data_IF_768894906687
#
_entry.id   IF_768894906687
#
_cell.length_a   1.000
_cell.length_b   1.000
_cell.length_c   1.000
_cell.angle_alpha   90.00
_cell.angle_beta   90.00
_cell.angle_gamma   90.00
#
_symmetry.space_group_name_H-M   'P 1'
#
loop_
_entity.id
_entity.type
_entity.pdbx_description
1 polymer ?
#
# COMPACT_ATOMS: atom_id res chain seq x y z
N UNK A 1 -8.93 -14.91 1.49
CA UNK A 1 -8.65 -14.21 0.14
C UNK A 1 -8.83 -13.24 0.47
N UNK A 2 -8.36 -11.87 0.08
CA UNK A 2 -8.84 -10.39 0.11
C UNK A 2 -8.81 -9.54 -0.70
N UNK A 3 -9.33 -8.30 -0.53
CA UNK A 3 -9.29 -7.43 -1.44
C UNK A 3 -9.24 -5.89 -0.61
N UNK A 4 -8.32 -4.85 -0.77
CA UNK A 4 -8.59 -3.55 -0.53
C UNK A 4 -9.66 -2.98 -0.25
N UNK A 5 -10.57 -2.98 -1.52
CA UNK A 5 -12.19 -2.53 -1.54
C UNK A 5 -12.50 -3.46 -2.76
N UNK A 6 -14.20 -3.78 -2.56
CA UNK A 6 -15.15 -4.39 -2.74
C UNK A 6 -14.78 -4.10 -4.42
N UNK A 7 -14.45 -3.61 -5.28
CA UNK A 7 -14.11 -2.89 -6.47
C UNK A 7 -12.61 -3.07 -6.77
N UNK A 8 -11.62 -3.78 -5.93
CA UNK A 8 -10.25 -3.77 -6.28
C UNK A 8 -9.61 -4.98 -6.89
N UNK A 9 -9.09 -4.61 -8.32
CA UNK A 9 -8.64 -5.84 -9.35
C UNK A 9 -7.74 -6.58 -8.28
N UNK A 10 -6.93 -5.89 -7.49
CA UNK A 10 -6.03 -6.90 -6.69
C UNK A 10 -6.91 -7.97 -5.80
N UNK A 11 -6.31 -9.33 -5.93
CA UNK A 11 -6.67 -10.14 -4.48
C UNK A 11 -5.41 -10.70 -4.41
N UNK A 12 -5.21 -10.78 -2.73
CA UNK A 12 -4.35 -11.58 -2.22
C UNK A 12 -5.04 -12.74 -1.52
N UNK A 13 -3.98 -13.85 -1.69
CA UNK A 13 -3.82 -15.07 -1.10
C UNK A 13 -3.05 -15.06 -0.29
N UNK A 14 -3.56 -14.89 1.30
CA UNK A 14 -2.73 -15.19 2.43
C UNK A 14 -2.63 -16.60 3.07
N UNK A 15 -1.82 -17.00 3.68
CA UNK A 15 -2.14 -18.60 3.57
C UNK A 15 -3.00 -18.47 5.53
N UNK A 16 -3.16 -19.62 6.01
CA UNK A 16 -4.08 -19.59 7.57
C UNK A 16 -3.42 -19.08 8.78
N UNK A 17 -2.11 -19.41 7.96
CA UNK A 17 -0.90 -19.32 9.58
C UNK A 17 -0.48 -17.93 10.03
N UNK A 18 -0.51 -17.11 8.39
CA UNK A 18 0.11 -15.58 8.05
C UNK A 18 -0.63 -14.82 9.54
N UNK A 19 -0.15 -14.57 10.36
CA UNK A 19 -0.55 -12.89 11.27
C UNK A 19 -1.05 -11.94 10.45
N UNK A 20 -2.20 -11.22 10.39
CA UNK A 20 -2.56 -10.03 9.21
C UNK A 20 -3.84 -9.75 9.88
N UNK A 21 -4.36 -8.54 9.79
CA UNK A 21 -5.26 -7.53 9.44
C UNK A 21 -5.28 -5.96 9.06
N UNK A 22 -6.90 -6.21 8.45
CA UNK A 22 -7.34 -4.64 8.06
C UNK A 22 -6.88 -3.81 8.97
N UNK A 23 -6.06 -2.18 9.11
CA UNK A 23 -6.26 -1.56 9.75
C UNK A 23 -7.12 -0.30 9.25
N UNK A 24 -7.35 -0.36 8.10
CA UNK A 24 -8.20 0.67 7.82
C UNK A 24 -9.47 0.17 7.39
N UNK A 25 -10.33 -0.92 8.37
CA UNK A 25 -11.18 -1.55 8.16
C UNK A 25 -12.26 -0.28 8.30
N UNK A 26 -13.22 -0.84 7.42
CA UNK A 26 -14.30 -0.15 7.22
C UNK A 26 -15.79 -0.66 8.35
N UNK A 27 -16.25 0.42 8.85
CA UNK A 27 -17.00 -0.03 10.38
C UNK A 27 -16.78 -0.33 11.51
N UNK A 28 -15.72 0.25 11.92
CA UNK A 28 -15.04 0.06 12.91
C UNK A 28 -14.79 1.59 13.66
N UNK A 29 -14.80 1.88 14.93
CA UNK A 29 -14.29 3.01 15.25
C UNK A 29 -13.01 3.18 15.16
N UNK A 30 -12.32 4.19 14.36
CA UNK A 30 -11.22 4.09 14.45
C UNK A 30 -10.89 5.94 14.99
N UNK A 31 -9.75 6.09 15.48
CA UNK A 31 -8.89 7.18 15.90
C UNK A 31 -9.47 8.72 14.71
N UNK A 32 -9.92 9.68 15.22
CA UNK A 32 -10.05 10.77 14.31
C UNK A 32 -8.83 11.93 13.47
N UNK A 33 -8.95 12.21 12.90
CA UNK A 33 -7.54 12.19 11.67
C UNK A 33 -6.33 11.68 11.67
N UNK A 34 -6.10 10.56 12.01
CA UNK A 34 -5.10 9.26 11.16
C UNK A 34 -5.83 8.38 10.25
N UNK A 35 -4.63 8.94 9.35
CA UNK A 35 -4.73 7.81 8.00
C UNK A 35 -3.87 6.61 8.43
N UNK A 36 -4.64 5.39 8.02
CA UNK A 36 -3.94 3.90 8.10
C UNK A 36 -3.78 3.50 6.94
N UNK A 37 -2.79 2.44 7.06
CA UNK A 37 -2.36 1.96 5.98
C UNK A 37 -3.38 0.22 5.25
N UNK A 38 -3.82 0.32 4.18
CA UNK A 38 -4.62 -0.85 4.38
C UNK A 38 -4.30 -2.17 5.20
N UNK A 39 -3.22 -3.22 4.92
CA UNK A 39 -3.11 -4.24 5.89
C UNK A 39 -1.93 -3.83 6.85
N UNK A 40 -1.65 -4.87 8.28
CA UNK A 40 -0.91 -5.03 9.03
C UNK A 40 -0.32 -6.37 8.75
N UNK A 41 0.75 -7.06 8.93
CA UNK A 41 1.20 -8.25 8.20
C UNK A 41 2.40 -8.23 9.44
N UNK A 42 2.23 -9.48 10.11
CA UNK A 42 3.07 -9.82 11.41
C UNK A 42 3.79 -11.03 11.03
N UNK A 43 5.02 -10.77 11.22
CA UNK A 43 6.10 -11.87 10.59
C UNK A 43 7.14 -12.25 11.91
N UNK A 44 7.67 -13.04 11.65
CA UNK A 44 8.53 -13.60 13.08
C UNK A 44 9.83 -12.49 12.87
N UNK A 45 10.32 -11.44 12.19
CA UNK A 45 11.10 -11.12 12.22
C UNK A 45 11.10 -9.52 12.23
N UNK A 46 9.44 -9.29 11.25
CA UNK A 46 8.98 -7.86 11.52
C UNK A 46 7.54 -7.26 11.38
N UNK A 47 7.16 -6.22 11.27
CA UNK A 47 6.03 -6.39 11.06
C UNK A 47 6.06 -5.74 9.78
N UNK A 48 4.87 -6.04 8.63
CA UNK A 48 4.57 -5.25 7.44
C UNK A 48 3.42 -4.08 7.94
N UNK A 49 3.54 -2.65 7.53
CA UNK A 49 2.78 -2.08 7.03
C UNK A 49 2.72 -1.63 5.49
N UNK A 50 1.52 -2.07 5.03
CA UNK A 50 1.11 -2.76 4.12
C UNK A 50 0.17 -0.98 2.83
N UNK A 51 0.80 -0.69 2.34
CA UNK A 51 -0.32 0.14 1.48
C UNK A 51 -0.67 0.21 -0.31
N UNK A 52 -1.70 -0.15 -0.28
CA UNK A 52 -2.36 -1.12 -1.62
C UNK A 52 -2.37 0.52 -2.47
N UNK A 53 -2.03 0.53 -3.52
CA UNK A 53 -2.20 1.72 -4.44
C UNK A 53 -2.30 1.07 -6.07
N UNK A 54 -3.63 0.94 -6.32
CA UNK A 54 -3.59 -0.16 -8.09
C UNK A 54 -4.57 0.95 -8.67
N UNK A 55 -3.44 2.17 -9.79
CA UNK A 55 -3.88 3.08 -10.75
C UNK A 55 -3.87 2.56 -12.37
N UNK A 56 -3.56 0.74 -12.13
CA UNK A 56 -3.94 0.03 -13.16
C UNK A 56 -5.50 -0.50 -13.15
N UNK A 57 -6.01 -0.12 -11.79
CA UNK A 57 -7.44 -1.01 -11.60
C UNK A 57 -8.28 -0.38 -12.86
N UNK A 58 -9.16 -1.41 -13.64
CA UNK A 58 -9.92 -0.89 -15.10
C UNK A 58 -11.07 -0.53 -14.85
N UNK A 59 -11.36 -0.35 -13.32
CA UNK A 59 -12.81 0.29 -12.78
C UNK A 59 -12.65 1.91 -12.23
N UNK A 60 -11.09 2.45 -11.90
CA UNK A 60 -10.79 3.62 -11.66
C UNK A 60 -11.11 4.43 -13.07
N UNK A 61 -11.52 5.42 -12.65
CA UNK A 61 -11.81 6.81 -13.86
C UNK A 61 -10.32 7.19 -14.28
N UNK A 62 -10.49 7.77 -15.39
CA UNK A 62 -9.60 8.08 -16.38
C UNK A 62 -8.62 9.37 -15.98
N UNK A 63 -9.44 9.99 -14.93
CA UNK A 63 -9.07 10.95 -14.73
C UNK A 63 -8.49 11.21 -13.02
N UNK A 64 -8.95 10.15 -12.52
CA UNK A 64 -8.21 9.67 -11.22
C UNK A 64 -6.82 9.30 -11.64
N UNK A 65 -6.88 8.11 -12.76
CA UNK A 65 -5.51 7.58 -13.27
C UNK A 65 -4.73 8.74 -13.00
N UNK A 66 -4.64 9.73 -14.16
CA UNK A 66 -4.21 10.47 -14.66
C UNK A 66 -3.77 11.55 -13.17
N UNK A 67 -4.55 12.26 -12.49
CA UNK A 67 -4.25 12.75 -10.94
C UNK A 67 -3.09 12.30 -9.85
N UNK A 68 -3.69 10.56 -9.77
CA UNK A 68 -2.54 9.91 -9.71
C UNK A 68 -0.66 10.12 -10.12
N UNK A 69 -1.08 9.95 -11.53
CA UNK A 69 0.45 9.90 -12.15
C UNK A 69 0.70 11.00 -11.62
N UNK A 70 0.19 12.28 -11.74
CA UNK A 70 0.83 13.55 -11.68
C UNK A 70 1.38 13.73 -10.50
N UNK A 71 0.37 13.24 -9.18
CA UNK A 71 0.60 13.00 -8.00
C UNK A 71 2.24 12.31 -7.40
N UNK A 72 2.47 11.38 -8.43
CA UNK A 72 3.66 10.78 -8.55
C UNK A 72 4.65 11.15 -9.06
N UNK A 73 4.47 11.75 -9.72
CA UNK A 73 5.63 12.73 -10.47
C UNK A 73 5.94 13.60 -9.55
N UNK A 74 5.19 14.52 -9.76
CA UNK A 74 5.19 15.91 -8.53
C UNK A 74 5.16 15.29 -7.17
N UNK A 75 5.54 14.23 -6.26
CA UNK A 75 6.25 14.08 -5.36
C UNK A 75 4.67 14.31 -4.47
N UNK A 76 3.89 15.28 -4.43
CA UNK A 76 2.35 15.57 -3.83
C UNK A 76 1.60 13.99 -2.76
N UNK A 77 2.13 13.05 -3.56
CA UNK A 77 1.51 11.59 -2.60
C UNK A 77 2.71 11.39 -1.64
N UNK A 78 3.80 11.83 -1.52
CA UNK A 78 4.82 11.21 -0.75
C UNK A 78 4.80 11.66 0.67
N UNK A 79 4.29 13.13 0.52
CA UNK A 79 3.86 14.00 2.04
C UNK A 79 2.94 14.19 2.06
N UNK A 80 1.82 14.14 1.70
CA UNK A 80 -0.07 14.07 1.34
C UNK A 80 -0.01 12.68 1.67
N UNK A 81 -0.01 12.04 1.96
CA UNK A 81 -0.83 10.27 1.72
C UNK A 81 0.57 9.27 2.72
N UNK A 82 1.56 8.87 1.85
CA UNK A 82 2.27 7.99 2.01
C UNK A 82 2.72 8.24 3.11
N UNK A 83 3.21 9.30 3.20
CA UNK A 83 4.31 9.55 5.09
C UNK A 83 3.29 9.37 6.34
N UNK A 84 2.56 10.66 6.19
CA UNK A 84 1.65 10.32 6.92
C UNK A 84 0.90 9.26 7.50
N UNK A 85 0.36 8.30 6.29
CA UNK A 85 0.27 6.77 6.50
C UNK A 85 0.94 6.08 7.23
N UNK A 86 2.45 5.99 7.26
CA UNK A 86 3.38 4.92 7.83
C UNK A 86 3.21 6.01 9.09
N UNK A 87 3.36 6.98 9.49
CA UNK A 87 3.56 7.52 10.64
C UNK A 87 2.36 7.32 11.16
N UNK A 88 1.16 7.76 10.88
CA UNK A 88 -0.04 7.28 12.01
C UNK A 88 0.12 6.10 12.35
N UNK A 89 0.17 4.83 11.32
CA UNK A 89 -0.04 3.65 11.37
C UNK A 89 0.84 3.35 12.51
N UNK A 90 1.75 3.61 12.50
CA UNK A 90 3.01 3.41 13.72
C UNK A 90 2.58 3.82 14.94
N UNK A 91 2.18 4.88 14.95
CA UNK A 91 1.85 5.84 16.04
C UNK A 91 0.57 5.15 16.94
N UNK A 92 -0.59 4.49 16.09
CA UNK A 92 -1.73 3.62 16.49
C UNK A 92 -1.25 2.05 16.90
N UNK A 93 -0.26 1.64 16.30
CA UNK A 93 0.50 0.58 16.92
C UNK A 93 0.67 0.42 17.87
N UNK A 94 2.11 1.44 18.31
CA UNK A 94 2.81 1.43 19.41
C UNK A 94 1.91 2.04 20.63
N UNK A 95 0.70 2.82 20.14
CA UNK A 95 0.08 2.57 21.19
C UNK A 95 -0.85 1.88 22.14
N UNK A 96 -1.00 0.89 20.93
CA UNK A 96 -1.51 -0.76 20.83
C UNK A 96 -1.02 -1.58 21.29
N UNK A 97 0.58 -1.29 21.59
CA UNK A 97 1.43 -2.06 22.35
C UNK A 97 1.95 -3.33 21.53
N UNK A 98 1.50 -3.08 20.11
CA UNK A 98 2.14 -3.97 18.89
C UNK A 98 3.24 -3.80 17.97
N UNK A 99 4.09 -3.11 18.70
CA UNK A 99 5.50 -2.59 18.19
C UNK A 99 6.89 -3.19 18.88
N UNK A 100 6.56 -4.76 19.13
CA UNK A 100 7.59 -5.68 19.58
C UNK A 100 8.95 -5.50 18.20
N UNK A 101 7.98 -5.45 17.51
CA UNK A 101 9.22 -6.13 16.15
C UNK A 101 9.64 -4.80 15.05
N UNK A 102 10.33 -5.11 14.47
CA UNK A 102 10.95 -3.77 13.46
C UNK A 102 9.72 -3.61 12.57
N UNK A 103 8.80 -2.00 12.20
CA UNK A 103 8.37 -1.89 11.26
C UNK A 103 9.09 -1.69 10.12
N UNK A 104 8.54 -2.28 9.01
CA UNK A 104 8.90 -2.00 7.82
C UNK A 104 7.64 -1.48 6.42
N UNK A 105 7.76 -0.65 5.61
CA UNK A 105 6.84 -0.38 5.23
C UNK A 105 6.88 -0.57 3.95
N UNK A 106 5.60 -1.11 3.33
CA UNK A 106 5.78 -1.54 2.00
C UNK A 106 4.29 -0.63 0.90
N UNK A 107 5.17 0.06 0.13
CA UNK A 107 4.14 0.79 -1.26
C UNK A 107 4.06 -0.16 -1.87
N UNK A 108 2.61 -1.00 -2.09
CA UNK A 108 2.45 -1.84 -3.38
C UNK A 108 1.80 -0.72 -4.73
N UNK A 109 2.38 -1.21 -5.79
CA UNK A 109 1.66 0.00 -7.28
C UNK A 109 1.61 -0.96 -7.74
N UNK A 110 0.21 -1.18 -8.28
CA UNK A 110 -0.30 -1.55 -9.57
C UNK A 110 -0.36 -0.99 -10.51
N UNK A 111 0.85 -0.96 -11.73
CA UNK A 111 1.09 -0.18 -12.85
C UNK A 111 1.15 -0.56 -13.99
N UNK A 112 0.65 -2.25 -13.63
CA UNK A 112 0.66 -3.20 -15.65
C UNK A 112 0.07 -2.29 -16.20
N UNK A 113 -1.09 -1.63 -16.25
CA UNK A 113 -1.32 -0.79 -17.31
C UNK A 113 -0.55 0.59 -17.78
N UNK A 114 0.68 1.22 -17.72
CA UNK A 114 1.43 1.89 -18.09
C UNK A 114 2.34 1.20 -18.25
N UNK A 115 3.06 1.81 -19.31
CA UNK A 115 4.30 1.45 -20.18
C UNK A 115 5.40 1.59 -18.94
N UNK A 116 6.61 0.23 -19.30
CA UNK A 116 7.29 -0.04 -18.19
C UNK A 116 8.79 1.15 -18.24
N UNK A 117 8.72 1.97 -19.47
CA UNK A 117 9.72 2.96 -19.06
C UNK A 117 9.35 4.41 -17.76
N UNK A 118 8.26 4.41 -18.35
CA UNK A 118 7.48 5.41 -17.35
C UNK A 118 7.11 4.90 -15.98
N UNK A 119 6.63 3.69 -15.37
CA UNK A 119 6.94 2.56 -14.23
C UNK A 119 8.42 3.09 -13.88
N UNK A 120 9.22 2.68 -14.81
CA UNK A 120 10.71 3.11 -14.16
C UNK A 120 11.05 4.49 -13.91
N UNK A 121 10.66 5.02 -14.37
CA UNK A 121 10.58 6.79 -14.43
C UNK A 121 10.60 7.38 -12.71
N UNK A 122 9.27 6.69 -13.00
CA UNK A 122 8.13 6.73 -11.28
C UNK A 122 9.05 6.57 -9.98
N UNK A 123 9.52 5.22 -10.43
CA UNK A 123 10.18 4.45 -9.36
C UNK A 123 11.43 5.19 -8.88
N UNK A 124 11.91 5.53 -9.66
CA UNK A 124 13.72 5.65 -9.40
C UNK A 124 13.66 6.71 -8.76
N UNK A 125 14.69 6.71 -7.54
CA UNK A 125 14.48 7.24 -6.38
C UNK A 125 13.31 7.16 -5.98
N UNK A 126 12.34 6.93 -5.87
CA UNK A 126 11.33 6.80 -4.83
C UNK A 126 10.80 6.73 -3.83
N UNK A 127 11.91 5.50 -3.65
CA UNK A 127 12.10 4.62 -2.36
C UNK A 127 13.26 5.54 -1.22
N UNK A 128 14.09 6.17 -1.68
CA UNK A 128 14.99 7.48 -0.81
C UNK A 128 13.98 8.71 -0.70
N UNK A 129 12.96 8.83 -1.05
CA UNK A 129 12.62 10.34 -1.28
C UNK A 129 11.52 9.83 0.19
N UNK A 130 10.62 8.99 -0.20
CA UNK A 130 9.75 8.62 0.43
C UNK A 130 10.53 8.06 2.31
N UNK A 131 11.57 7.50 2.03
CA UNK A 131 12.37 7.21 3.48
C UNK A 131 13.05 8.34 4.71
N UNK A 132 13.17 9.39 3.03
CA UNK A 132 13.70 11.12 3.70
C UNK A 132 12.80 11.69 4.44
N UNK A 133 11.38 11.75 3.71
CA UNK A 133 10.03 11.99 3.93
C UNK A 133 9.49 11.58 5.51
N UNK A 134 9.65 10.12 6.01
CA UNK A 134 9.24 9.44 6.88
C UNK A 134 10.09 9.35 7.55
N UNK A 135 11.21 10.08 8.23
CA UNK A 135 12.23 10.28 9.04
C UNK A 135 12.22 11.38 9.32
N UNK A 136 11.66 12.83 7.92
CA UNK A 136 12.11 13.79 8.74
C UNK A 136 10.81 14.94 8.10
N UNK A 137 9.71 14.69 8.76
CA UNK A 137 8.36 15.04 8.31
C UNK A 137 8.26 17.21 9.06
N UNK A 138 8.89 17.55 9.69
CA UNK A 138 9.02 18.15 9.92
C UNK A 138 10.72 18.76 9.84
N UNK A 139 11.02 20.55 10.31
CA UNK A 139 12.18 20.92 10.51
C UNK A 139 13.22 20.45 10.98
N UNK A 140 13.13 19.00 12.24
CA UNK A 140 13.75 18.31 12.82
C UNK A 140 13.60 16.79 12.51
N UNK A 141 14.75 16.10 12.12
CA UNK A 141 14.45 14.59 12.06
C UNK A 141 13.83 13.90 13.52
N UNK A 142 12.72 13.25 13.24
CA UNK A 142 12.77 12.28 14.24
C UNK A 142 13.29 11.59 14.83
N UNK A 143 13.24 11.41 15.95
CA UNK A 143 14.82 11.11 16.92
C UNK A 143 14.52 9.14 17.30
N UNK A 144 13.06 9.33 16.98
CA UNK A 144 12.85 7.83 16.73
C UNK A 144 12.53 7.04 15.09
N UNK A 145 13.68 6.41 14.89
CA UNK A 145 13.11 5.52 13.52
C UNK A 145 12.43 4.56 13.32
N UNK A 146 11.24 4.76 13.73
CA UNK A 146 9.79 4.45 13.83
C UNK A 146 9.65 3.13 12.77
N UNK A 147 10.28 3.48 11.07
CA UNK A 147 9.92 3.08 10.26
C UNK A 147 11.24 2.16 9.93
N UNK A 148 12.17 0.80 10.38
CA UNK A 148 12.94 0.20 10.09
C UNK A 148 13.57 0.52 8.08
N UNK A 149 12.80 -0.32 7.44
CA UNK A 149 13.34 -0.04 5.99
C UNK A 149 11.80 0.67 5.29
N UNK A 150 11.42 0.82 4.00
CA UNK A 150 10.63 1.20 3.16
C UNK A 150 11.12 0.59 1.86
N UNK A 151 9.98 -0.45 1.30
CA UNK A 151 9.95 -0.71 -0.36
C UNK A 151 9.06 -0.27 -0.66
N UNK A 152 9.26 -0.19 -2.44
CA UNK A 152 7.79 -0.14 -3.26
C UNK A 152 8.25 -0.92 -4.70
N UNK A 153 6.47 -1.81 -4.38
CA UNK A 153 6.64 -2.96 -5.05
C UNK A 153 5.99 -3.00 -6.57
N UNK A 154 6.07 -3.38 -6.94
CA UNK A 154 4.90 -3.84 -8.41
C UNK A 154 4.49 -4.91 -7.83
N UNK A 155 3.26 -5.79 -8.65
CA UNK A 155 2.57 -6.79 -8.60
C UNK A 155 3.37 -8.24 -8.57
N UNK A 156 4.29 -7.66 -9.86
CA UNK A 156 5.42 -8.73 -10.36
C UNK A 156 6.57 -9.30 -8.96
N UNK A 157 6.95 -7.56 -8.33
CA UNK A 157 7.80 -8.25 -7.86
C UNK A 157 7.58 -8.39 -6.02
N UNK A 158 6.25 -8.27 -6.10
CA UNK A 158 5.51 -8.97 -4.65
C UNK A 158 5.93 -10.51 -4.42
N UNK A 159 5.32 -10.79 -5.75
CA UNK A 159 4.97 -12.77 -6.20
C UNK A 159 6.28 -12.96 -6.57
N UNK A 160 7.56 -12.40 -6.71
CA UNK A 160 9.12 -12.81 -6.35
C UNK A 160 9.11 -12.93 -5.28
N UNK A 161 9.05 -12.01 -4.18
CA UNK A 161 9.23 -11.62 -2.77
C UNK A 161 8.49 -12.46 -2.21
N UNK A 162 7.04 -12.84 -2.50
CA UNK A 162 6.29 -13.35 -1.30
C UNK A 162 5.61 -14.17 -1.70
N UNK A 163 6.24 -15.30 -2.41
CA UNK A 163 5.82 -16.71 -3.21
C UNK A 163 4.72 -17.12 -2.22
N UNK A 164 4.63 -17.17 -1.17
CA UNK A 164 3.68 -18.15 -0.46
C UNK A 164 2.33 -17.30 -0.12
N UNK A 165 2.75 -16.17 -0.51
CA UNK A 165 1.12 -15.06 -0.66
C UNK A 165 0.82 -14.36 -1.72
N UNK A 166 0.30 -14.55 -3.01
CA UNK A 166 0.98 -13.93 -4.21
C UNK A 166 -0.42 -13.52 -4.15
N UNK A 167 -0.29 -12.04 -5.27
CA UNK A 167 -1.21 -11.21 -5.71
C UNK A 167 -1.70 -11.80 -7.36
N UNK A 168 -2.95 -11.96 -7.32
CA UNK A 168 -3.36 -12.11 -8.86
C UNK A 168 -4.49 -11.15 -8.97
N UNK A 169 -4.51 -10.73 -10.43
CA UNK A 169 -5.41 -9.56 -10.75
C UNK A 169 -6.76 -10.06 -11.22
N UNK A 170 -7.78 -10.37 -10.40
CA UNK A 170 -8.94 -10.71 -11.05
C UNK A 170 -9.32 -10.29 -12.06
N UNK A 171 -9.55 -10.61 -13.14
CA UNK A 171 -10.85 -10.23 -14.14
C UNK A 171 -11.56 -9.42 -13.99
N UNK A 172 -12.02 -8.80 -15.26
CA UNK A 172 -13.36 -8.27 -14.56
C UNK A 172 -14.17 -8.74 -14.76
N UNK A 173 -15.65 -9.12 -14.25
CA UNK A 173 -16.60 -10.14 -14.54
C UNK A 173 -17.01 -9.61 -15.93
N UNK A 174 -17.47 -10.61 -16.77
CA UNK A 174 -17.85 -10.65 -18.05
C UNK A 174 -19.35 -10.19 -17.07
N UNK A 175 -20.02 -9.17 -17.90
CA UNK A 175 -21.68 -8.99 -17.63
C UNK A 175 -21.98 -10.16 -18.70
N UNK A 176 -22.30 -10.88 -17.77
CA UNK A 176 -23.44 -12.25 -17.70
C UNK A 176 -24.56 -11.46 -18.85
N UNK A 177 -24.60 -10.98 -19.82
CA UNK A 177 -25.85 -10.17 -20.30
C UNK A 177 -26.48 -11.63 -20.65
N UNK A 178 -27.20 -12.10 -19.83
CA UNK A 178 -28.12 -13.64 -19.97
C UNK A 178 -29.54 -12.54 -20.25
N UNK A 179 -29.78 -12.59 -21.32
CA UNK A 179 -30.83 -12.02 -21.88
C UNK A 179 -31.35 -13.33 -23.00
N UNK A 180 -32.18 -14.26 -22.22
CA UNK A 180 -32.35 -14.84 -23.03
C UNK A 180 -33.86 -14.82 -23.20
N UNK A 181 -34.12 -14.55 -23.81
CA UNK A 181 -36.26 -14.45 -24.63
C UNK A 181 -36.50 -13.46 -25.78
#
# INVERSE_FOLDING_TARGET
>A
LYKAEKNADLEFSFPDELTWDELDRQGVKLPVQMKFVDLVIERDQDILLVEIKDPSNKKCPEAERQSYFKRLSDNSILTQELTPKARDSYTFLHLMERDAKPFKYVVLLGLDAFDPAQQKALLTGFKDRLLADIRCETDTPWRRHHIADCVVLSVDIWNKAFADWPIARVPAAIANGEAAA
#
